data_IF_278605005391
#
_entry.id   IF_278605005391
#
_cell.length_a   1.000
_cell.length_b   1.000
_cell.length_c   1.000
_cell.angle_alpha   90.00
_cell.angle_beta   90.00
_cell.angle_gamma   90.00
#
_symmetry.space_group_name_H-M   'P 1'
#
loop_
_entity.id
_entity.type
_entity.pdbx_description
1 polymer ?
#
# COMPACT_ATOMS: atom_id res chain seq x y z
N UNK A 1 28.37 -22.37 -33.50
CA UNK A 1 27.47 -23.02 -32.86
C UNK A 1 26.50 -22.35 -33.13
N UNK A 2 25.44 -22.98 -33.25
CA UNK A 2 24.29 -22.50 -33.88
C UNK A 2 23.43 -22.53 -32.57
N UNK A 3 23.28 -21.41 -31.64
CA UNK A 3 22.63 -21.46 -30.13
C UNK A 3 20.95 -21.73 -30.79
N UNK A 4 20.41 -22.95 -30.44
CA UNK A 4 19.34 -23.23 -30.83
C UNK A 4 18.33 -22.14 -29.90
N UNK A 5 17.43 -20.97 -30.16
CA UNK A 5 16.70 -20.58 -29.53
C UNK A 5 15.43 -21.30 -28.71
N UNK A 6 15.77 -21.91 -28.00
CA UNK A 6 14.74 -22.22 -26.92
C UNK A 6 13.14 -21.60 -27.06
N UNK A 7 11.97 -22.36 -27.12
CA UNK A 7 10.70 -21.76 -27.38
C UNK A 7 10.46 -21.24 -25.96
N UNK A 8 9.82 -20.21 -26.37
CA UNK A 8 9.02 -19.07 -25.06
C UNK A 8 8.25 -19.40 -24.41
N UNK A 9 8.85 -20.26 -23.16
CA UNK A 9 7.52 -20.61 -21.65
C UNK A 9 7.26 -19.46 -21.19
N UNK A 10 5.97 -19.80 -21.53
CA UNK A 10 4.83 -18.84 -20.95
C UNK A 10 4.51 -18.94 -19.36
N UNK A 11 4.85 -18.06 -18.39
CA UNK A 11 3.99 -18.29 -16.90
C UNK A 11 3.15 -16.90 -16.68
N UNK A 12 1.85 -17.83 -16.30
CA UNK A 12 1.31 -16.71 -15.74
C UNK A 12 1.29 -15.39 -14.48
N UNK A 13 0.71 -14.36 -14.66
CA UNK A 13 1.13 -13.61 -13.87
C UNK A 13 0.77 -13.64 -12.30
N UNK A 14 0.36 -14.93 -11.98
CA UNK A 14 -0.43 -15.41 -10.58
C UNK A 14 1.44 -16.27 -9.86
N UNK A 15 1.69 -17.23 -11.25
CA UNK A 15 2.91 -17.58 -10.83
C UNK A 15 3.96 -16.69 -10.64
N UNK A 16 4.27 -15.82 -11.51
CA UNK A 16 5.23 -14.92 -11.54
C UNK A 16 5.70 -13.81 -10.17
N UNK A 17 4.09 -13.57 -9.39
CA UNK A 17 4.22 -12.97 -8.66
C UNK A 17 4.38 -14.19 -7.39
N UNK A 18 4.36 -14.99 -6.98
CA UNK A 18 4.56 -16.40 -6.29
C UNK A 18 5.96 -16.23 -6.34
N UNK A 19 6.58 -16.57 -6.87
CA UNK A 19 8.10 -16.78 -7.09
C UNK A 19 8.72 -15.72 -6.85
N UNK A 20 8.18 -13.92 -7.00
CA UNK A 20 8.59 -12.47 -6.47
C UNK A 20 8.99 -12.69 -4.92
N UNK A 21 7.61 -13.28 -4.46
CA UNK A 21 7.13 -13.05 -3.04
C UNK A 21 8.34 -14.15 -2.33
N UNK A 22 8.29 -15.08 -2.76
CA UNK A 22 9.11 -16.05 -1.69
C UNK A 22 10.34 -15.56 -2.36
N UNK A 23 11.02 -14.85 -3.27
CA UNK A 23 12.26 -14.16 -3.23
C UNK A 23 12.44 -13.04 -2.13
N UNK A 24 11.24 -12.06 -1.79
CA UNK A 24 11.20 -11.34 -1.00
C UNK A 24 11.46 -11.79 0.07
N UNK A 25 10.38 -12.65 1.00
CA UNK A 25 10.41 -13.51 2.02
C UNK A 25 12.23 -14.14 2.44
N UNK A 26 12.60 -14.61 1.90
CA UNK A 26 13.55 -15.70 1.26
C UNK A 26 14.92 -14.65 1.55
N UNK A 27 14.83 -14.01 1.58
CA UNK A 27 16.27 -13.00 1.10
C UNK A 27 17.51 -13.70 0.23
N UNK A 28 16.86 -14.82 -0.63
CA UNK A 28 18.13 -15.81 -1.29
C UNK A 28 18.39 -14.83 -2.36
N UNK A 29 19.52 -15.03 -3.63
CA UNK A 29 19.74 -14.45 -4.67
C UNK A 29 18.81 -14.88 -5.82
N UNK A 30 19.18 -14.13 -7.03
CA UNK A 30 18.14 -14.56 -8.10
C UNK A 30 19.07 -15.81 -8.45
N UNK A 31 19.96 -16.36 -8.02
CA UNK A 31 20.37 -17.61 -8.91
C UNK A 31 19.67 -18.79 -7.73
N UNK A 32 19.29 -18.36 -6.86
CA UNK A 32 19.02 -19.48 -5.79
C UNK A 32 17.60 -19.48 -5.93
N UNK A 33 16.72 -18.67 -6.03
CA UNK A 33 14.99 -18.06 -6.50
C UNK A 33 14.92 -18.88 -8.30
N UNK A 34 16.02 -18.69 -9.08
CA UNK A 34 16.31 -19.34 -10.10
C UNK A 34 15.98 -20.87 -10.29
N UNK A 35 17.09 -21.67 -9.43
CA UNK A 35 16.94 -22.90 -9.40
C UNK A 35 16.02 -23.60 -8.32
N UNK A 36 15.74 -22.87 -7.34
CA UNK A 36 14.25 -23.37 -6.87
C UNK A 36 12.95 -23.59 -7.60
N UNK A 37 12.54 -22.53 -8.37
CA UNK A 37 11.53 -22.55 -9.70
C UNK A 37 11.71 -23.42 -10.98
N UNK A 38 12.78 -23.37 -11.38
CA UNK A 38 13.07 -23.99 -13.00
C UNK A 38 13.44 -22.66 -13.50
N UNK A 39 13.39 -21.29 -13.23
CA UNK A 39 13.51 -20.02 -13.83
C UNK A 39 14.46 -19.75 -14.46
N UNK A 40 14.63 -19.11 -15.38
CA UNK A 40 16.13 -18.21 -15.59
C UNK A 40 16.17 -16.99 -14.89
N UNK A 41 17.21 -16.64 -14.11
CA UNK A 41 17.13 -15.56 -13.58
C UNK A 41 17.02 -14.21 -13.89
N UNK A 42 17.65 -14.33 -15.16
CA UNK A 42 16.97 -13.32 -16.32
C UNK A 42 15.30 -12.96 -16.25
N UNK A 43 14.28 -13.83 -16.04
CA UNK A 43 12.61 -14.05 -16.16
C UNK A 43 13.16 -13.13 -14.80
N UNK A 44 13.54 -14.04 -13.52
CA UNK A 44 12.92 -12.83 -12.34
C UNK A 44 13.75 -11.80 -12.17
N UNK A 45 14.38 -11.23 -12.53
CA UNK A 45 15.04 -10.21 -13.00
C UNK A 45 13.66 -9.07 -13.60
N UNK A 46 13.28 -9.83 -14.67
CA UNK A 46 12.42 -9.13 -15.92
C UNK A 46 10.94 -8.93 -15.18
N UNK A 47 10.68 -9.90 -14.18
CA UNK A 47 9.35 -10.08 -13.71
C UNK A 47 9.31 -8.38 -12.60
N UNK A 48 10.44 -8.82 -11.82
CA UNK A 48 11.04 -7.50 -10.64
C UNK A 48 10.40 -6.18 -10.97
N UNK A 49 11.15 -6.09 -12.33
CA UNK A 49 11.26 -4.96 -13.22
C UNK A 49 10.12 -4.53 -13.39
N UNK A 50 9.39 -5.64 -13.97
CA UNK A 50 7.76 -5.11 -14.52
C UNK A 50 7.14 -4.90 -13.05
N UNK A 51 6.87 -5.66 -11.90
CA UNK A 51 6.47 -5.30 -11.05
C UNK A 51 6.46 -3.97 -9.74
N UNK A 52 7.76 -3.70 -9.70
CA UNK A 52 8.33 -2.63 -9.33
C UNK A 52 7.11 -1.50 -9.72
N UNK A 53 7.64 -1.02 -10.56
CA UNK A 53 6.70 0.25 -11.57
C UNK A 53 5.05 -0.37 -11.25
N UNK A 54 4.97 -1.33 -10.62
CA UNK A 54 3.22 -1.58 -10.26
C UNK A 54 3.39 -1.04 -8.77
N UNK A 55 4.20 -1.03 -8.68
CA UNK A 55 4.17 -0.41 -7.09
C UNK A 55 3.77 1.29 -6.76
N UNK A 56 2.37 1.10 -6.26
CA UNK A 56 1.93 2.75 -6.57
C UNK A 56 2.81 3.07 -5.54
N UNK A 57 4.12 3.73 -6.05
CA UNK A 57 4.71 4.70 -5.38
C UNK A 57 3.81 5.91 -4.81
N UNK A 58 3.55 5.60 -3.18
CA UNK A 58 3.39 7.27 -2.54
C UNK A 58 3.22 8.20 -3.32
N UNK A 59 2.55 9.03 -3.61
CA UNK A 59 2.47 10.45 -4.04
C UNK A 59 3.86 11.20 -3.39
N UNK A 60 4.33 11.79 -4.00
CA UNK A 60 6.04 12.68 -3.70
C UNK A 60 5.20 13.92 -3.01
N UNK A 61 3.70 14.29 -3.43
CA UNK A 61 3.62 15.70 -3.28
C UNK A 61 2.11 15.31 -2.74
N UNK A 62 1.22 16.37 -2.22
CA UNK A 62 -0.17 16.47 -1.41
C UNK A 62 -0.82 16.47 -3.05
N UNK A 63 -0.49 17.56 -4.30
CA UNK A 63 -1.07 17.37 -5.76
C UNK A 63 -1.06 16.78 -6.53
N UNK A 64 -0.22 15.57 -6.13
CA UNK A 64 0.04 14.60 -7.19
C UNK A 64 -1.06 13.16 -6.79
N UNK A 65 -1.11 13.50 -4.88
CA UNK A 65 -2.10 12.47 -4.30
C UNK A 65 -3.49 12.86 -4.74
N UNK A 66 -3.95 14.55 -4.77
CA UNK A 66 -5.63 15.02 -4.91
C UNK A 66 -5.70 14.52 -6.85
N UNK A 67 -4.95 14.46 -7.77
CA UNK A 67 -5.12 13.98 -9.34
C UNK A 67 -5.63 12.51 -9.08
N UNK A 68 -4.70 12.11 -8.26
CA UNK A 68 -5.19 10.39 -8.45
C UNK A 68 -6.10 9.70 -7.85
N UNK A 69 -6.41 10.74 -6.46
CA UNK A 69 -7.62 10.66 -5.72
C UNK A 69 -9.10 11.42 -6.63
N UNK A 70 -8.82 12.08 -7.60
CA UNK A 70 -9.98 12.89 -8.48
C UNK A 70 -10.35 11.90 -9.73
N UNK A 71 -8.82 11.14 -10.11
CA UNK A 71 -9.06 10.54 -11.31
C UNK A 71 -10.00 8.98 -10.96
N UNK A 72 -9.49 8.54 -9.82
CA UNK A 72 -9.83 7.28 -9.31
C UNK A 72 -11.54 7.59 -8.81
N UNK A 73 -12.15 8.68 -8.21
CA UNK A 73 -13.38 8.74 -8.13
C UNK A 73 -14.01 8.98 -9.59
N UNK A 74 -13.17 9.74 -10.59
CA UNK A 74 -13.89 9.66 -11.87
C UNK A 74 -14.54 8.60 -12.37
N UNK A 75 -13.27 7.71 -12.69
CA UNK A 75 -13.40 6.10 -12.78
C UNK A 75 -14.21 5.53 -12.42
N UNK A 76 -14.75 5.58 -11.07
CA UNK A 76 -15.77 5.21 -10.05
C UNK A 76 -17.14 5.67 -10.36
N UNK A 77 -17.33 6.97 -10.53
CA UNK A 77 -18.80 7.58 -11.30
C UNK A 77 -18.82 6.96 -12.52
N UNK A 78 -17.50 6.59 -13.19
CA UNK A 78 -18.26 6.15 -14.93
C UNK A 78 -18.63 4.65 -15.20
N UNK A 79 -18.13 3.88 -13.62
CA UNK A 79 -18.90 2.39 -13.77
C UNK A 79 -20.47 2.00 -13.77
N UNK A 80 -21.10 1.14 -14.68
CA UNK A 80 -22.25 1.58 -14.43
C UNK A 80 -22.39 0.83 -12.79
N UNK A 81 -23.10 1.23 -12.24
CA UNK A 81 -23.71 1.29 -10.68
C UNK A 81 -23.80 -0.30 -11.01
N UNK A 82 -23.65 -1.13 -10.20
CA UNK A 82 -24.02 -2.86 -9.56
C UNK A 82 -25.02 -2.13 -8.74
N UNK A 83 -26.62 -2.70 -9.08
CA UNK A 83 -27.68 -2.72 -8.73
C UNK A 83 -27.18 -3.31 -6.52
N UNK A 84 -26.33 -2.64 -5.77
CA UNK A 84 -26.05 -3.53 -4.48
C UNK A 84 -27.71 -3.51 -3.63
N UNK A 85 -27.83 -4.34 -3.41
CA UNK A 85 -29.26 -4.55 -2.36
C UNK A 85 -29.13 -3.38 -0.88
N UNK A 86 -29.92 -3.17 -0.52
CA UNK A 86 -30.14 -2.01 0.46
C UNK A 86 -29.44 -2.36 1.81
N UNK A 87 -29.81 -3.73 2.08
CA UNK A 87 -28.75 -4.26 3.40
C UNK A 87 -27.14 -3.76 2.84
N UNK A 88 -26.28 -4.63 1.42
CA UNK A 88 -25.40 -4.03 1.08
C UNK A 88 -25.10 -2.83 1.36
N UNK A 89 -25.50 -1.88 1.17
CA UNK A 89 -25.47 -0.24 0.71
C UNK A 89 -25.29 -0.38 2.53
N UNK A 90 -25.94 -0.52 3.44
CA UNK A 90 -26.07 -0.54 4.83
C UNK A 90 -24.93 -1.00 5.27
N UNK A 91 -24.57 -1.98 5.31
CA UNK A 91 -23.43 -3.01 5.64
C UNK A 91 -22.07 -2.45 5.23
N UNK A 92 -21.96 -1.95 3.94
CA UNK A 92 -20.88 -1.46 3.52
C UNK A 92 -20.86 0.16 4.18
N UNK A 93 -21.61 1.16 4.23
CA UNK A 93 -21.74 2.21 5.10
C UNK A 93 -21.23 1.87 6.44
N UNK A 94 -21.80 1.04 7.42
CA UNK A 94 -21.61 0.46 8.90
C UNK A 94 -20.01 0.31 9.00
N UNK A 95 -19.72 -0.65 8.07
CA UNK A 95 -18.15 -0.67 8.21
C UNK A 95 -17.68 0.14 7.94
N UNK A 96 -17.36 1.19 6.83
CA UNK A 96 -16.81 2.29 6.82
C UNK A 96 -16.97 3.28 7.94
N UNK A 97 -18.08 3.34 8.36
CA UNK A 97 -18.41 4.43 9.41
C UNK A 97 -17.69 3.90 10.60
N UNK A 98 -17.85 2.45 11.37
CA UNK A 98 -16.69 1.85 12.03
C UNK A 98 -15.41 2.22 11.88
N UNK A 99 -14.96 1.87 10.89
CA UNK A 99 -13.29 2.16 10.81
C UNK A 99 -13.03 3.72 10.47
N UNK A 100 -14.18 4.71 10.18
CA UNK A 100 -13.65 6.25 10.59
C UNK A 100 -13.96 6.29 12.03
N UNK A 101 -14.77 5.93 12.68
CA UNK A 101 -14.93 5.84 14.02
C UNK A 101 -13.57 5.27 14.67
N UNK A 102 -13.06 4.28 14.96
CA UNK A 102 -11.67 3.63 15.18
C UNK A 102 -10.42 4.58 14.92
N UNK A 103 -10.64 4.99 13.62
CA UNK A 103 -9.75 6.09 13.46
C UNK A 103 -9.74 7.15 14.11
N UNK A 104 -10.46 7.59 14.50
CA UNK A 104 -11.00 9.10 14.94
C UNK A 104 -10.74 9.08 16.62
N UNK A 105 -10.46 7.62 17.58
CA UNK A 105 -10.65 7.61 18.44
C UNK A 105 -9.18 7.44 18.46
N UNK A 106 -8.51 6.49 17.96
CA UNK A 106 -6.73 6.76 17.99
C UNK A 106 -6.31 7.68 17.45
N UNK A 107 -6.41 8.36 16.68
CA UNK A 107 -6.29 10.11 16.75
C UNK A 107 -6.33 10.62 18.02
N UNK A 108 -7.44 10.86 19.02
CA UNK A 108 -7.45 11.43 19.87
C UNK A 108 -6.86 10.38 20.84
N UNK A 109 -6.66 9.15 21.04
CA UNK A 109 -5.96 8.78 22.38
C UNK A 109 -4.38 9.18 21.79
N UNK A 110 -3.98 8.53 20.92
CA UNK A 110 -2.71 9.43 20.33
C UNK A 110 -1.63 11.12 20.67
N UNK A 111 -2.66 11.83 20.74
CA UNK A 111 -2.83 13.21 20.81
C UNK A 111 -2.99 13.33 22.61
N UNK A 112 -3.81 12.46 23.19
CA UNK A 112 -3.78 12.52 24.51
C UNK A 112 -2.12 11.94 25.45
N UNK A 113 -1.55 11.06 24.68
CA UNK A 113 -0.27 10.48 25.23
C UNK A 113 0.87 11.31 24.71
N UNK A 114 0.50 12.28 23.34
CA UNK A 114 1.66 13.85 23.10
C UNK A 114 1.65 14.47 24.25
N UNK A 115 0.32 14.57 25.20
CA UNK A 115 -0.06 16.16 25.80
C UNK A 115 0.96 15.21 26.69
N UNK A 116 0.59 14.22 27.16
CA UNK A 116 0.85 13.30 28.45
C UNK A 116 2.69 13.53 28.69
N UNK A 117 3.28 13.16 27.53
CA UNK A 117 4.27 13.02 27.36
C UNK A 117 5.07 14.57 27.36
N UNK A 118 4.52 15.52 26.72
CA UNK A 118 4.85 17.06 26.66
C UNK A 118 4.94 17.58 28.23
N UNK A 119 3.65 17.17 28.90
CA UNK A 119 3.89 17.72 30.76
C UNK A 119 5.02 16.82 31.09
N UNK A 120 4.92 15.29 31.24
CA UNK A 120 5.88 14.88 32.09
C UNK A 120 7.26 14.77 32.35
N UNK A 121 8.01 14.49 30.70
CA UNK A 121 8.77 14.63 30.05
C UNK A 121 9.59 15.53 30.51
N UNK A 122 9.17 17.12 29.66
CA UNK A 122 9.20 17.95 28.98
C UNK A 122 9.04 19.40 29.94
N UNK A 123 7.95 19.16 31.15
CA UNK A 123 7.23 20.02 31.44
C UNK A 123 7.00 21.01 31.27
N UNK A 124 6.47 20.81 29.70
CA UNK A 124 5.53 22.20 29.00
C UNK A 124 3.88 21.58 28.69
N UNK A 125 3.06 22.65 28.99
CA UNK A 125 2.01 22.44 28.81
C UNK A 125 1.48 22.46 27.48
N UNK A 126 1.10 22.08 26.66
CA UNK A 126 1.12 21.82 25.12
C UNK A 126 -0.01 22.47 25.10
N UNK A 127 -1.32 22.62 25.99
CA UNK A 127 -2.09 23.36 25.65
C UNK A 127 -2.52 24.97 26.41
N UNK A 128 -1.43 25.42 26.94
CA UNK A 128 -1.33 26.60 27.20
C UNK A 128 -0.23 27.78 26.04
N UNK A 129 -0.66 28.57 25.48
CA UNK A 129 -0.06 29.09 24.93
C UNK A 129 1.36 29.46 25.28
N UNK A 130 2.09 29.54 24.80
CA UNK A 130 3.31 30.19 25.47
C UNK A 130 4.04 31.51 25.31
N UNK A 131 3.48 32.34 26.34
CA UNK A 131 3.62 33.84 26.02
C UNK A 131 2.81 34.89 26.46
N UNK A 132 2.12 34.63 27.56
CA UNK A 132 1.05 35.38 28.21
C UNK A 132 2.51 36.11 29.27
N UNK A 133 3.28 36.92 28.68
CA UNK A 133 3.79 38.06 29.75
C UNK A 133 2.53 38.44 30.59
N UNK A 134 2.81 38.60 31.91
CA UNK A 134 2.55 39.62 32.64
C UNK A 134 3.32 40.73 32.89
#
# INVERSE_FOLDING_TARGET
MKKERRQPRHFDDQFRLSVLKDYYESGVSYGQISRKYDVSSGNVIAWEKKYMNKCVSLPTDIIELEKQVFMAKKARDSRPQQVMSEEEKLRDENARLRKALEYSELRNEALNEVLKIGKEKYGIDLLKKAGAKQ
#
